data_IF_079286947618
#
_entry.id   IF_079286947618
#
_cell.length_a   1.000
_cell.length_b   1.000
_cell.length_c   1.000
_cell.angle_alpha   90.00
_cell.angle_beta   90.00
_cell.angle_gamma   90.00
#
_symmetry.space_group_name_H-M   'P 1'
#
loop_
_entity.id
_entity.type
_entity.pdbx_description
1 polymer ?
#
# COMPACT_ATOMS: atom_id res chain seq x y z
N UNK A 1 17.84 8.55 8.82
CA UNK A 1 16.82 7.06 8.64
C UNK A 1 17.65 5.91 9.17
N UNK A 2 16.71 5.10 10.13
CA UNK A 2 17.23 3.97 10.57
C UNK A 2 16.80 2.77 10.04
N UNK A 3 17.43 1.59 9.78
CA UNK A 3 16.66 0.48 8.90
C UNK A 3 17.26 -0.56 9.98
N UNK A 4 16.59 -1.79 10.68
CA UNK A 4 17.18 -2.49 11.17
C UNK A 4 16.27 -3.81 11.65
N UNK A 5 16.66 -4.87 11.14
CA UNK A 5 15.47 -6.36 10.95
C UNK A 5 16.39 -6.97 12.04
N UNK A 6 15.82 -8.15 13.02
CA UNK A 6 16.42 -8.98 13.59
C UNK A 6 15.11 -10.32 13.39
N UNK A 7 16.01 -11.71 13.48
CA UNK A 7 14.82 -12.87 13.46
C UNK A 7 15.44 -13.77 14.54
N UNK A 8 14.72 -15.02 14.96
CA UNK A 8 15.23 -16.41 15.29
C UNK A 8 14.51 -17.44 14.74
N UNK A 9 15.50 -18.46 14.07
CA UNK A 9 14.66 -19.02 13.55
C UNK A 9 14.90 -20.68 14.07
N UNK A 10 14.44 -21.74 14.45
CA UNK A 10 14.53 -22.67 15.22
C UNK A 10 13.41 -23.96 14.44
N UNK A 11 14.57 -25.62 14.58
CA UNK A 11 14.32 -26.10 14.11
C UNK A 11 13.67 -27.33 15.28
N UNK A 12 12.39 -27.43 16.17
CA UNK A 12 12.79 -28.23 17.42
C UNK A 12 12.63 -29.80 17.14
N UNK A 13 11.74 -30.35 15.69
CA UNK A 13 11.82 -31.19 14.82
C UNK A 13 12.31 -31.30 13.60
N UNK A 14 12.57 -32.12 13.05
CA UNK A 14 13.33 -32.57 11.38
C UNK A 14 12.31 -31.80 10.82
N UNK A 15 12.25 -30.88 9.91
CA UNK A 15 10.67 -30.50 8.62
C UNK A 15 9.99 -29.64 9.33
N UNK A 16 10.64 -29.11 10.77
CA UNK A 16 9.25 -27.91 11.34
C UNK A 16 10.19 -26.41 11.87
N UNK A 17 10.49 -25.80 11.25
CA UNK A 17 10.83 -24.58 11.07
C UNK A 17 9.62 -23.76 11.93
N UNK A 18 10.55 -23.08 13.16
CA UNK A 18 9.73 -21.67 13.36
C UNK A 18 10.00 -20.36 13.33
N UNK A 19 9.76 -19.48 12.77
CA UNK A 19 10.58 -18.44 12.95
C UNK A 19 10.03 -17.00 13.01
N UNK A 20 10.34 -16.62 13.83
CA UNK A 20 9.75 -14.86 14.69
C UNK A 20 10.78 -13.89 13.77
N UNK A 21 10.72 -13.07 13.54
CA UNK A 21 11.15 -11.60 13.23
C UNK A 21 10.71 -10.09 13.17
N UNK A 22 11.30 -9.17 14.16
CA UNK A 22 10.66 -8.21 14.35
C UNK A 22 11.75 -7.10 13.18
N UNK A 23 11.02 -6.29 12.33
CA UNK A 23 11.69 -5.21 11.77
C UNK A 23 11.56 -3.92 12.35
N UNK A 24 11.99 -2.88 12.33
CA UNK A 24 12.15 -1.40 12.84
C UNK A 24 12.65 -0.44 11.90
N UNK A 25 11.79 0.62 10.99
CA UNK A 25 12.09 1.48 10.60
C UNK A 25 12.19 2.87 10.85
N UNK A 26 13.33 3.99 10.82
CA UNK A 26 12.59 5.00 11.42
C UNK A 26 13.39 6.32 10.25
N UNK A 27 12.15 7.04 10.02
CA UNK A 27 12.84 7.80 9.05
C UNK A 27 12.71 9.32 9.62
N UNK A 28 13.37 10.56 9.48
CA UNK A 28 13.35 12.14 9.66
C UNK A 28 13.73 12.51 8.39
N UNK A 29 13.21 13.70 8.67
CA UNK A 29 13.59 14.65 7.61
C UNK A 29 13.35 16.37 7.82
N UNK A 30 13.78 17.01 7.60
CA UNK A 30 13.22 18.61 7.58
C UNK A 30 13.38 19.27 6.65
N UNK A 31 13.03 20.09 5.90
CA UNK A 31 12.64 21.07 4.86
C UNK A 31 12.53 22.56 5.43
N UNK A 32 13.23 23.43 4.82
CA UNK A 32 13.68 25.00 4.60
C UNK A 32 13.17 25.23 3.92
N UNK A 33 12.47 26.10 3.89
CA UNK A 33 11.58 26.93 2.97
C UNK A 33 11.39 28.58 2.65
N UNK A 34 12.29 29.46 2.24
CA UNK A 34 11.94 31.23 2.07
C UNK A 34 11.39 31.16 1.29
N UNK A 35 10.14 32.13 1.14
CA UNK A 35 9.41 33.09 0.27
C UNK A 35 9.76 34.57 0.55
N UNK A 36 10.15 35.00 -0.36
CA UNK A 36 10.68 36.41 -0.49
C UNK A 36 9.35 37.32 -0.40
N UNK A 37 9.32 38.74 -0.12
CA UNK A 37 8.53 39.42 0.12
C UNK A 37 7.85 40.00 -1.90
N UNK A 38 6.71 39.63 -2.24
CA UNK A 38 6.25 39.82 -3.43
C UNK A 38 5.16 40.79 -3.50
N UNK A 39 5.05 41.55 -4.22
CA UNK A 39 4.23 42.79 -4.31
C UNK A 39 3.79 42.57 -6.03
N UNK A 40 3.10 41.48 -6.83
CA UNK A 40 2.96 41.88 -8.07
C UNK A 40 2.48 43.51 -8.48
N UNK A 41 2.44 43.75 -9.40
CA UNK A 41 2.08 45.07 -10.39
C UNK A 41 1.40 44.83 -11.21
N UNK A 42 0.36 45.66 -11.36
CA UNK A 42 -0.19 45.80 -13.09
C UNK A 42 0.61 46.86 -13.72
N UNK A 43 -0.09 46.83 -15.46
CA UNK A 43 0.72 47.30 -16.36
C UNK A 43 0.74 48.82 -15.55
N UNK A 44 0.34 49.56 -15.24
CA UNK A 44 0.24 51.10 -14.57
C UNK A 44 1.33 50.71 -13.91
N UNK A 45 1.79 49.99 -13.38
CA UNK A 45 2.66 49.89 -11.44
C UNK A 45 1.82 49.94 -10.35
N UNK A 46 0.42 49.71 -10.11
CA UNK A 46 -0.19 49.78 -9.36
C UNK A 46 -0.13 48.21 -8.43
N UNK A 47 -0.20 48.33 -7.02
CA UNK A 47 0.23 46.78 -6.47
C UNK A 47 -0.87 46.09 -7.11
N UNK A 48 -1.43 44.55 -7.18
CA UNK A 48 -2.16 44.33 -7.68
C UNK A 48 -2.72 43.01 -6.79
N UNK A 49 -1.95 42.82 -5.64
CA UNK A 49 -1.90 41.81 -4.39
C UNK A 49 -0.70 41.43 -3.74
N UNK A 50 -0.74 40.83 -3.23
CA UNK A 50 0.36 39.89 -2.55
C UNK A 50 1.15 40.20 -1.21
N UNK A 51 1.29 39.31 -0.24
CA UNK A 51 1.49 39.84 1.20
C UNK A 51 2.83 40.92 1.34
N UNK A 52 3.41 41.43 0.80
CA UNK A 52 4.37 42.33 0.78
C UNK A 52 5.09 41.76 2.11
N UNK A 53 5.28 40.69 2.89
CA UNK A 53 5.76 39.69 3.34
C UNK A 53 6.78 39.26 3.33
N UNK A 54 7.68 38.99 3.96
CA UNK A 54 9.07 37.24 3.49
C UNK A 54 8.66 36.27 4.57
N UNK A 55 8.66 35.06 4.60
CA UNK A 55 8.26 33.60 5.05
C UNK A 55 9.41 32.81 5.37
N UNK A 56 9.46 32.65 6.00
CA UNK A 56 10.53 31.37 6.55
C UNK A 56 9.25 29.92 6.93
N UNK A 57 9.71 28.85 6.67
CA UNK A 57 9.05 27.44 6.97
C UNK A 57 10.03 26.73 7.31
N UNK A 58 10.12 26.48 8.49
CA UNK A 58 10.99 24.94 9.18
C UNK A 58 10.03 23.89 9.63
N UNK A 59 9.76 23.08 8.91
CA UNK A 59 9.54 21.85 8.62
C UNK A 59 9.52 20.48 9.29
N UNK A 60 9.43 19.67 10.46
CA UNK A 60 10.49 18.46 10.88
C UNK A 60 9.21 17.63 10.70
N UNK A 61 9.72 16.34 9.52
CA UNK A 61 8.83 15.19 9.74
C UNK A 61 9.53 13.68 10.58
N UNK A 62 8.72 12.59 11.03
CA UNK A 62 9.31 11.44 11.70
C UNK A 62 7.94 10.58 11.21
N UNK A 63 8.46 9.55 10.91
CA UNK A 63 7.67 8.01 10.73
C UNK A 63 8.70 7.22 11.10
N UNK A 64 7.57 6.30 11.68
CA UNK A 64 8.41 4.97 12.59
C UNK A 64 7.46 3.85 12.12
N UNK A 65 7.87 3.16 11.59
CA UNK A 65 7.49 1.88 10.95
C UNK A 65 7.98 0.83 11.73
N UNK A 66 6.73 -0.37 12.63
CA UNK A 66 7.62 -1.53 12.83
C UNK A 66 6.80 -2.95 11.97
N UNK A 67 7.46 -3.99 12.25
CA UNK A 67 6.51 -5.04 11.75
C UNK A 67 7.13 -6.59 12.25
N UNK A 68 6.15 -7.37 12.93
CA UNK A 68 6.76 -8.22 13.77
C UNK A 68 5.67 -9.64 12.84
N UNK A 69 6.48 -10.36 12.59
CA UNK A 69 6.39 -11.46 11.76
C UNK A 69 6.33 -12.52 12.59
N UNK A 70 5.36 -13.72 12.59
CA UNK A 70 5.99 -15.42 13.35
C UNK A 70 5.61 -16.26 12.29
N UNK A 71 6.21 -16.91 11.77
CA UNK A 71 6.06 -18.12 10.81
C UNK A 71 6.19 -19.40 11.25
N UNK A 72 5.16 -20.14 10.83
CA UNK A 72 5.57 -22.10 11.21
C UNK A 72 5.33 -22.49 9.58
N UNK A 73 6.56 -23.18 9.31
CA UNK A 73 6.61 -23.89 8.05
C UNK A 73 6.86 -25.52 8.23
N UNK A 74 5.95 -26.93 8.08
CA UNK A 74 6.58 -27.65 7.91
C UNK A 74 6.27 -28.73 6.63
N UNK A 75 7.31 -29.22 6.69
CA UNK A 75 7.43 -29.76 5.16
C UNK A 75 7.57 -31.48 5.59
N UNK A 76 6.54 -32.20 4.66
CA UNK A 76 7.26 -33.82 4.63
C UNK A 76 6.49 -34.11 3.57
N UNK A 77 7.58 -35.38 2.77
CA UNK A 77 7.36 -36.46 2.11
C UNK A 77 7.31 -37.53 2.11
N UNK A 78 5.95 -38.25 1.38
CA UNK A 78 5.46 -39.35 1.78
C UNK A 78 5.04 -40.13 0.05
N UNK A 79 5.54 -41.34 -0.29
CA UNK A 79 5.85 -42.47 -1.41
C UNK A 79 5.31 -40.80 -2.91
N UNK A 80 6.13 -40.24 -2.77
CA UNK A 80 6.29 -39.27 -3.97
C UNK A 80 5.53 -38.11 -3.85
N UNK A 81 4.59 -38.28 -2.81
CA UNK A 81 3.96 -36.97 -2.24
C UNK A 81 4.85 -35.89 -1.51
N UNK A 82 5.00 -34.55 -2.00
CA UNK A 82 5.64 -33.59 -1.01
C UNK A 82 4.48 -32.45 -0.80
N UNK A 83 4.83 -32.12 0.85
CA UNK A 83 3.74 -31.15 1.48
C UNK A 83 4.77 -30.35 1.87
N UNK A 84 4.02 -28.98 1.59
CA UNK A 84 4.77 -27.26 2.17
C UNK A 84 3.80 -27.37 2.82
N UNK A 85 3.60 -26.99 4.35
CA UNK A 85 2.67 -26.28 4.73
C UNK A 85 3.10 -24.90 5.65
N UNK A 86 2.36 -23.44 5.24
CA UNK A 86 2.50 -22.50 6.28
C UNK A 86 1.91 -21.60 7.13
N UNK A 87 1.72 -21.12 8.25
CA UNK A 87 1.22 -20.11 8.80
C UNK A 87 1.92 -19.33 9.28
N UNK A 88 1.35 -17.96 8.88
CA UNK A 88 2.00 -16.84 9.38
C UNK A 88 1.32 -15.94 10.31
N UNK A 89 1.69 -15.31 10.78
CA UNK A 89 0.86 -14.20 11.35
C UNK A 89 1.94 -12.91 11.29
N UNK A 90 1.52 -11.56 10.67
CA UNK A 90 1.92 -10.65 10.87
C UNK A 90 1.46 -8.81 11.34
N UNK A 91 1.92 -8.42 12.39
CA UNK A 91 1.44 -7.02 12.93
C UNK A 91 2.31 -6.24 12.27
N UNK A 92 2.11 -5.27 11.73
CA UNK A 92 2.66 -3.94 11.19
C UNK A 92 1.75 -2.71 11.52
N UNK A 93 2.72 -1.85 12.00
CA UNK A 93 2.47 -0.58 12.20
C UNK A 93 3.08 1.06 11.92
N UNK A 94 2.13 2.05 11.76
CA UNK A 94 2.99 3.11 11.31
C UNK A 94 2.51 4.52 12.00
N UNK A 95 3.59 4.97 12.39
CA UNK A 95 3.22 6.80 13.10
C UNK A 95 3.61 7.48 12.03
N UNK A 96 3.05 8.45 12.11
CA UNK A 96 3.76 9.65 11.58
C UNK A 96 3.54 10.77 12.45
N UNK A 97 4.54 11.65 12.19
CA UNK A 97 4.31 13.15 12.96
C UNK A 97 5.23 13.91 11.99
N UNK A 98 4.36 15.55 12.51
CA UNK A 98 5.51 16.68 11.11
C UNK A 98 4.66 17.77 12.32
N UNK A 99 5.62 18.37 12.48
CA UNK A 99 5.41 19.72 13.32
C UNK A 99 6.07 20.91 11.85
N UNK A 100 5.48 21.92 11.84
CA UNK A 100 5.64 22.78 11.00
C UNK A 100 5.78 24.55 11.71
N UNK A 101 6.71 24.94 11.41
CA UNK A 101 7.18 26.87 12.07
C UNK A 101 7.24 27.18 11.18
N UNK A 102 6.20 28.76 11.10
CA UNK A 102 6.22 29.67 10.21
C UNK A 102 6.87 30.74 10.78
N UNK A 103 7.73 31.42 10.48
CA UNK A 103 8.46 32.95 10.52
C UNK A 103 7.85 34.23 9.63
N UNK A 104 7.53 35.08 10.04
CA UNK A 104 6.87 36.05 9.08
C UNK A 104 7.24 37.60 8.94
N UNK A 105 7.98 37.98 8.71
CA UNK A 105 8.26 39.65 8.21
C UNK A 105 10.01 39.54 8.46
N UNK A 106 10.89 38.53 7.84
CA UNK A 106 12.16 38.55 8.17
C UNK A 106 12.50 40.18 7.86
N UNK A 107 13.84 40.69 8.45
CA UNK A 107 14.34 41.84 8.08
C UNK A 107 14.95 41.44 6.82
N UNK A 108 15.78 40.32 6.56
CA UNK A 108 16.09 40.02 5.56
C UNK A 108 15.69 38.55 4.85
N UNK A 109 15.56 38.41 3.13
CA UNK A 109 15.55 37.32 2.86
C UNK A 109 16.47 36.02 2.50
N UNK A 110 17.62 36.65 3.16
CA UNK A 110 18.43 36.18 3.83
C UNK A 110 18.73 35.34 5.30
N UNK A 111 18.03 35.65 5.95
CA UNK A 111 17.88 35.11 7.42
C UNK A 111 16.97 33.76 7.08
N UNK A 112 17.90 32.80 7.87
CA UNK A 112 17.29 31.43 7.71
C UNK A 112 16.75 30.37 8.78
N UNK A 113 16.83 31.28 9.78
CA UNK A 113 16.58 31.19 11.77
C UNK A 113 15.36 31.75 11.42
N UNK A 114 14.29 31.34 12.32
CA UNK A 114 12.94 31.54 12.94
C UNK A 114 12.83 32.66 13.85
N UNK A 115 14.00 32.84 14.67
CA UNK A 115 14.24 33.98 15.70
C UNK A 115 14.39 35.57 14.78
N UNK A 116 14.40 35.61 14.15
CA UNK A 116 14.66 36.93 13.13
C UNK A 116 13.59 37.63 12.59
N UNK A 117 12.67 36.29 12.48
CA UNK A 117 10.91 36.84 12.59
C UNK A 117 10.57 38.07 13.27
N UNK A 118 9.24 38.66 13.19
CA UNK A 118 8.53 39.34 13.99
C UNK A 118 7.74 38.71 14.31
N UNK A 119 7.12 38.02 14.30
CA UNK A 119 6.08 37.04 14.35
C UNK A 119 6.44 35.31 14.12
N UNK A 120 5.79 34.32 14.82
CA UNK A 120 6.44 33.40 15.03
C UNK A 120 4.99 32.26 14.78
N UNK A 121 4.32 31.66 14.04
CA UNK A 121 3.96 30.23 14.46
C UNK A 121 3.64 28.69 14.38
N UNK A 122 3.59 27.48 14.80
CA UNK A 122 3.53 26.65 14.59
C UNK A 122 2.38 25.83 14.49
N UNK A 123 1.96 24.60 13.91
CA UNK A 123 0.88 23.45 13.72
C UNK A 123 1.54 22.39 13.67
N UNK A 124 1.39 21.22 13.90
CA UNK A 124 1.47 20.04 14.31
C UNK A 124 0.46 18.87 13.41
N UNK A 125 0.88 17.92 12.63
CA UNK A 125 -0.01 16.92 12.39
C UNK A 125 0.60 15.35 13.23
N UNK A 126 -0.15 14.26 13.54
CA UNK A 126 0.00 12.95 13.74
C UNK A 126 -0.90 12.31 13.48
N UNK A 127 -0.41 10.77 12.81
CA UNK A 127 -1.55 9.88 12.00
C UNK A 127 -0.58 8.49 12.77
N UNK A 128 -1.54 7.33 12.38
CA UNK A 128 -0.82 5.97 12.62
C UNK A 128 -1.79 5.30 12.14
N UNK A 129 -1.61 4.16 11.44
CA UNK A 129 -2.17 3.18 10.92
C UNK A 129 -1.24 1.92 11.32
N UNK A 130 -2.39 0.87 11.62
CA UNK A 130 -2.09 -0.83 11.68
C UNK A 130 -3.01 -1.50 10.54
N UNK A 131 -1.77 -2.87 10.63
CA UNK A 131 -2.67 -3.88 9.67
C UNK A 131 -1.70 -4.82 10.59
N UNK A 132 -3.36 -6.09 10.45
CA UNK A 132 -3.26 -7.35 11.32
C UNK A 132 -2.99 -8.50 10.54
N UNK A 133 -2.23 -9.30 10.39
CA UNK A 133 -2.59 -10.14 9.03
C UNK A 133 -2.62 -11.81 9.78
N UNK A 134 -3.24 -12.69 9.25
CA UNK A 134 -3.05 -14.05 9.52
C UNK A 134 -3.02 -14.87 8.01
N UNK A 135 -2.22 -15.69 7.88
CA UNK A 135 -2.06 -16.33 6.72
C UNK A 135 -1.60 -17.80 6.24
N UNK A 136 -1.82 -18.33 5.59
CA UNK A 136 -1.70 -20.17 5.62
C UNK A 136 -1.55 -20.29 4.11
N UNK A 137 -1.17 -21.22 4.00
CA UNK A 137 -0.17 -21.90 2.51
C UNK A 137 0.16 -23.44 2.60
N UNK A 138 -0.41 -23.58 1.90
CA UNK A 138 -0.59 -25.14 1.10
C UNK A 138 -0.12 -25.96 0.07
N UNK A 139 1.51 -26.26 -0.37
CA UNK A 139 1.94 -26.64 -1.61
C UNK A 139 1.81 -27.87 -1.72
N UNK A 140 1.43 -28.38 -2.67
CA UNK A 140 1.37 -30.22 -3.06
C UNK A 140 2.15 -30.14 -4.45
N UNK A 141 3.10 -30.86 -4.45
CA UNK A 141 4.00 -31.51 -5.78
C UNK A 141 4.02 -33.44 -5.50
N UNK A 142 3.42 -33.59 -6.46
CA UNK A 142 3.11 -35.07 -6.65
C UNK A 142 4.34 -35.55 -7.77
N UNK A 143 5.27 -36.24 -7.32
CA UNK A 143 6.80 -36.62 -8.51
C UNK A 143 7.13 -36.00 -9.37
N UNK A 144 6.88 -34.20 -9.10
CA UNK A 144 7.12 -33.40 -10.07
C UNK A 144 6.01 -32.87 -11.27
N UNK A 145 5.17 -33.59 -11.50
CA UNK A 145 3.90 -33.96 -12.39
C UNK A 145 2.95 -33.34 -12.12
N UNK A 146 2.20 -33.09 -10.68
CA UNK A 146 1.28 -32.32 -10.38
C UNK A 146 1.44 -31.59 -9.23
N UNK A 147 1.44 -30.13 -9.72
CA UNK A 147 1.58 -28.80 -8.67
C UNK A 147 0.42 -28.46 -8.39
N UNK A 148 0.17 -28.37 -7.24
CA UNK A 148 -0.50 -28.02 -6.28
C UNK A 148 -0.50 -26.45 -5.71
N UNK A 149 -1.42 -25.58 -5.18
CA UNK A 149 -1.06 -24.50 -3.98
C UNK A 149 -2.23 -23.74 -3.88
N UNK A 150 -2.45 -23.78 -2.32
CA UNK A 150 -3.70 -22.84 -2.12
C UNK A 150 -3.23 -22.17 -1.17
N UNK A 151 -3.46 -20.57 -0.57
CA UNK A 151 -3.12 -19.92 -0.19
C UNK A 151 -4.63 -18.95 0.27
N UNK A 152 -4.62 -18.60 2.02
CA UNK A 152 -5.86 -17.56 2.48
C UNK A 152 -5.01 -17.06 3.04
N UNK A 153 -5.52 -15.54 3.26
CA UNK A 153 -4.91 -14.50 3.88
C UNK A 153 -6.45 -13.74 4.50
N UNK A 154 -6.24 -13.48 5.95
CA UNK A 154 -6.99 -12.84 6.24
C UNK A 154 -6.35 -11.34 6.89
N UNK A 155 -6.55 -10.52 6.68
CA UNK A 155 -6.12 -8.99 6.81
C UNK A 155 -7.37 -8.31 7.50
N UNK A 156 -6.65 -7.41 8.55
CA UNK A 156 -7.43 -6.23 9.13
C UNK A 156 -7.02 -5.02 9.60
N UNK A 157 -7.41 -3.99 8.76
CA UNK A 157 -6.41 -2.49 8.55
C UNK A 157 -7.24 -1.84 9.39
N UNK A 158 -6.58 -0.73 10.11
CA UNK A 158 -6.64 0.31 10.74
C UNK A 158 -7.60 1.41 9.99
N UNK A 159 -7.28 1.52 8.61
CA UNK A 159 -7.92 2.61 7.84
C UNK A 159 -9.32 2.73 7.27
N UNK A 160 -9.46 1.36 7.17
CA UNK A 160 -11.21 0.83 7.13
C UNK A 160 -12.08 0.77 8.48
N UNK A 161 -12.91 0.73 8.51
CA UNK A 161 -14.05 1.17 9.61
C UNK A 161 -14.42 -0.32 10.15
N UNK A 162 -14.64 -0.54 11.25
CA UNK A 162 -14.42 -1.87 11.69
C UNK A 162 -15.59 -2.72 11.44
N UNK A 163 -16.44 -2.39 10.68
CA UNK A 163 -17.36 -3.43 10.13
C UNK A 163 -17.20 -4.09 8.74
N UNK A 164 -16.35 -2.86 8.08
CA UNK A 164 -15.29 -3.69 6.86
C UNK A 164 -13.73 -4.11 7.14
N UNK A 165 -13.50 -3.64 8.39
CA UNK A 165 -12.28 -4.19 8.67
C UNK A 165 -11.60 -5.07 8.11
N UNK A 166 -12.10 -6.15 8.15
CA UNK A 166 -11.46 -7.54 7.73
C UNK A 166 -11.99 -7.80 5.94
N UNK A 167 -10.66 -8.31 5.58
CA UNK A 167 -10.46 -9.07 4.14
C UNK A 167 -10.25 -10.35 4.20
N UNK A 168 -10.79 -10.88 3.17
CA UNK A 168 -10.27 -12.55 2.87
C UNK A 168 -9.83 -12.64 1.74
N UNK A 169 -8.41 -12.82 1.32
CA UNK A 169 -7.68 -13.13 0.35
C UNK A 169 -7.30 -14.40 -0.52
N UNK A 170 -8.19 -15.50 -0.84
CA UNK A 170 -7.69 -16.60 -1.15
C UNK A 170 -6.78 -16.70 -2.20
N UNK A 171 -6.20 -17.36 -2.69
CA UNK A 171 -5.71 -18.07 -4.02
C UNK A 171 -5.57 -19.19 -4.58
N UNK A 172 -5.54 -19.69 -5.62
CA UNK A 172 -5.43 -21.26 -5.75
C UNK A 172 -4.51 -21.16 -7.05
N UNK A 173 -3.52 -22.34 -7.33
CA UNK A 173 -2.95 -22.03 -8.50
C UNK A 173 -2.72 -23.90 -8.64
N UNK A 174 -2.69 -24.50 -9.64
CA UNK A 174 -2.24 -25.69 -10.35
C UNK A 174 -1.51 -25.91 -11.50
N UNK A 175 -0.35 -27.01 -11.41
CA UNK A 175 0.76 -27.01 -12.64
C UNK A 175 0.34 -28.50 -13.29
N UNK A 176 0.44 -28.81 -14.10
CA UNK A 176 0.53 -30.57 -14.82
C UNK A 176 1.87 -30.37 -15.63
N UNK A 177 2.99 -30.92 -15.04
CA UNK A 177 4.38 -31.01 -16.08
C UNK A 177 3.79 -32.36 -17.00
N UNK A 178 3.43 -31.95 -17.78
CA UNK A 178 3.61 -33.12 -19.05
C UNK A 178 4.63 -33.95 -20.02
N UNK A 179 5.69 -32.90 -19.57
CA UNK A 179 6.74 -33.89 -20.13
C UNK A 179 7.26 -34.61 -19.09
N UNK A 180 6.83 -34.53 -17.72
CA UNK A 180 7.21 -35.92 -17.02
C UNK A 180 6.46 -36.90 -16.64
N UNK A 181 5.24 -36.75 -17.91
CA UNK A 181 4.65 -38.30 -18.05
C UNK A 181 5.27 -39.50 -18.88
N UNK A 182 4.89 -40.66 -18.06
CA UNK A 182 5.57 -41.63 -19.06
C UNK A 182 5.19 -41.75 -21.02
N UNK A 183 4.46 -41.45 -21.01
CA UNK A 183 3.78 -41.15 -22.87
C UNK A 183 4.84 -40.11 -23.19
N UNK A 184 5.49 -39.31 -22.54
CA UNK A 184 6.12 -38.65 -23.14
C UNK A 184 7.85 -38.63 -23.61
N UNK A 185 8.23 -39.55 -23.12
CA UNK A 185 9.43 -40.21 -23.19
C UNK A 185 9.99 -40.19 -24.12
N UNK A 186 9.01 -40.48 -24.62
CA UNK A 186 9.47 -40.89 -26.77
C UNK A 186 9.70 -39.61 -27.77
N UNK A 187 9.38 -38.22 -27.16
CA UNK A 187 9.32 -36.72 -27.74
C UNK A 187 10.52 -36.40 -26.98
N UNK A 188 11.78 -37.14 -26.54
CA UNK A 188 12.89 -36.25 -26.15
C UNK A 188 13.55 -35.04 -27.22
N UNK A 189 12.88 -34.49 -27.60
CA UNK A 189 12.95 -33.11 -28.35
C UNK A 189 12.15 -32.37 -27.66
N UNK A 190 11.27 -32.78 -26.23
CA UNK A 190 10.46 -31.62 -25.90
C UNK A 190 10.76 -31.74 -24.16
N UNK A 191 11.97 -30.70 -24.08
CA UNK A 191 12.22 -30.85 -22.44
C UNK A 191 11.25 -30.32 -21.48
N UNK A 192 10.69 -29.70 -21.73
CA UNK A 192 9.76 -28.92 -20.73
C UNK A 192 8.22 -28.96 -21.64
N UNK A 193 7.15 -29.42 -21.17
CA UNK A 193 5.83 -29.08 -21.30
C UNK A 193 4.83 -28.94 -19.79
N UNK A 194 4.52 -27.71 -19.65
CA UNK A 194 3.78 -27.24 -18.78
C UNK A 194 2.84 -26.83 -18.53
N UNK A 195 1.68 -26.97 -18.64
CA UNK A 195 0.15 -26.22 -18.11
C UNK A 195 0.11 -25.58 -16.77
N UNK A 196 -0.03 -24.37 -16.77
CA UNK A 196 -0.70 -23.96 -15.50
C UNK A 196 -2.01 -23.19 -15.67
N UNK A 197 -2.78 -23.33 -14.16
CA UNK A 197 -3.76 -22.03 -13.98
C UNK A 197 -3.76 -21.61 -12.77
N UNK A 198 -4.16 -20.27 -12.41
CA UNK A 198 -4.14 -19.74 -11.41
C UNK A 198 -5.52 -19.00 -11.09
N UNK A 199 -6.03 -18.84 -10.33
CA UNK A 199 -6.98 -17.42 -9.59
C UNK A 199 -6.78 -16.95 -8.29
N UNK A 200 -7.12 -15.96 -7.91
CA UNK A 200 -6.38 -15.23 -6.48
C UNK A 200 -6.79 -13.97 -6.29
N UNK A 201 -7.47 -13.18 -5.32
CA UNK A 201 -7.58 -12.07 -5.21
C UNK A 201 -6.85 -11.33 -3.69
N UNK A 202 -6.57 -10.41 -4.32
CA UNK A 202 -5.83 -9.09 -3.60
C UNK A 202 -6.33 -8.36 -3.02
N UNK A 203 -6.16 -7.63 -1.88
CA UNK A 203 -6.92 -6.46 -1.24
C UNK A 203 -5.88 -5.40 -1.62
N UNK A 204 -7.13 -3.93 -1.60
CA UNK A 204 -5.91 -2.89 -1.44
C UNK A 204 -6.72 -1.59 -0.82
N UNK A 205 -5.83 -1.13 0.21
CA UNK A 205 -6.60 -0.09 1.18
C UNK A 205 -5.21 1.02 1.17
N UNK A 206 -4.64 1.13 0.09
CA UNK A 206 -4.07 2.74 0.17
C UNK A 206 -5.22 3.76 -0.01
N UNK A 207 -5.71 4.52 1.06
CA UNK A 207 -6.17 5.26 1.34
C UNK A 207 -5.75 6.12 2.64
N UNK A 208 -5.36 7.24 2.70
CA UNK A 208 -5.27 8.29 3.57
C UNK A 208 -5.58 7.51 4.99
N UNK A 209 -5.41 7.90 6.06
CA UNK A 209 -5.60 7.69 7.53
C UNK A 209 -6.90 8.15 7.88
N UNK A 210 -7.58 6.97 8.46
CA UNK A 210 -8.96 6.93 9.08
C UNK A 210 -10.03 7.86 7.95
N UNK A 211 -10.11 7.85 6.51
CA UNK A 211 -11.11 8.29 5.92
C UNK A 211 -12.26 8.46 5.93
N UNK A 212 -12.66 7.34 6.94
CA UNK A 212 -14.21 7.27 7.35
C UNK A 212 -14.38 8.20 8.15
N UNK A 213 -13.98 8.72 9.04
CA UNK A 213 -14.19 9.59 9.98
C UNK A 213 -14.52 10.92 9.70
N UNK A 214 -15.50 11.68 10.22
CA UNK A 214 -15.62 12.68 10.06
C UNK A 214 -14.67 13.84 10.63
N UNK A 215 -14.23 14.70 10.15
CA UNK A 215 -12.82 15.93 10.44
C UNK A 215 -14.11 17.02 11.00
N UNK A 216 -13.27 17.70 12.01
CA UNK A 216 -13.57 18.97 12.58
C UNK A 216 -12.49 19.94 11.80
N UNK A 217 -12.62 20.57 11.01
CA UNK A 217 -11.70 21.64 10.52
C UNK A 217 -11.62 23.20 11.84
N UNK A 218 -10.77 23.41 12.34
CA UNK A 218 -10.85 24.50 13.29
C UNK A 218 -10.59 25.76 12.71
N UNK A 219 -10.89 27.18 12.79
CA UNK A 219 -10.11 28.32 12.21
C UNK A 219 -11.17 28.83 10.93
N UNK A 220 -12.44 28.42 11.10
CA UNK A 220 -13.39 28.69 10.40
C UNK A 220 -14.23 29.53 10.92
N UNK A 221 -13.56 30.90 11.46
CA UNK A 221 -13.89 31.81 11.99
C UNK A 221 -15.42 32.78 11.60
N UNK A 222 -16.33 32.84 12.50
CA UNK A 222 -17.12 33.81 12.25
C UNK A 222 -16.98 35.31 13.01
N UNK A 223 -17.43 36.36 12.02
CA UNK A 223 -17.81 37.62 12.77
C UNK A 223 -19.07 38.14 13.16
N UNK A 224 -18.76 38.46 15.03
CA UNK A 224 -20.15 38.55 15.63
C UNK A 224 -19.57 40.18 15.86
N UNK A 225 -20.41 41.40 15.25
CA UNK A 225 -20.53 42.49 15.20
C UNK A 225 -19.64 42.82 14.59
N UNK A 226 -18.40 43.50 15.48
CA UNK A 226 -17.29 43.95 14.84
C UNK A 226 -15.71 43.08 15.35
N UNK A 227 -16.50 41.93 16.32
CA UNK A 227 -15.27 40.95 16.74
C UNK A 227 -15.11 39.82 15.80
N UNK A 228 -13.79 39.47 15.41
CA UNK A 228 -13.90 37.59 14.86
C UNK A 228 -13.74 36.91 15.89
N UNK A 229 -14.43 36.03 16.12
CA UNK A 229 -14.66 34.67 16.97
C UNK A 229 -14.53 33.40 16.43
N UNK A 230 -13.70 32.38 16.85
CA UNK A 230 -13.27 31.07 16.44
C UNK A 230 -13.96 30.41 16.73
N UNK A 231 -13.90 29.20 15.27
CA UNK A 231 -15.10 28.90 14.79
C UNK A 231 -14.84 27.43 14.93
N UNK A 232 -15.33 26.48 14.34
CA UNK A 232 -15.13 25.43 13.84
C UNK A 232 -16.23 24.63 12.48
N UNK A 233 -15.61 23.80 11.72
CA UNK A 233 -17.16 23.61 10.87
C UNK A 233 -16.80 21.80 10.61
N UNK A 234 -17.16 21.37 9.91
CA UNK A 234 -17.26 20.02 9.19
C UNK A 234 -16.10 20.59 8.17
N UNK A 235 -15.39 19.96 8.08
CA UNK A 235 -14.06 19.74 6.93
C UNK A 235 -14.14 18.72 5.79
N UNK A 236 -14.68 17.48 6.08
CA UNK A 236 -15.12 16.33 5.39
C UNK A 236 -16.36 15.37 5.55
N UNK A 237 -16.69 14.53 4.97
CA UNK A 237 -17.87 14.02 5.25
C UNK A 237 -17.50 12.48 5.62
N UNK A 238 -17.89 12.08 6.54
CA UNK A 238 -17.97 10.76 6.55
C UNK A 238 -18.25 9.67 5.75
N UNK A 239 -18.14 8.43 5.68
CA UNK A 239 -18.17 7.43 4.79
C UNK A 239 -18.01 5.96 5.52
N UNK A 240 -18.87 5.77 6.48
CA UNK A 240 -18.93 4.64 7.28
C UNK A 240 -18.63 3.52 6.44
N UNK A 241 -18.73 3.34 5.43
CA UNK A 241 -18.92 2.01 4.27
C UNK A 241 -18.14 2.06 3.77
N UNK A 242 -17.10 2.35 3.71
CA UNK A 242 -15.82 1.87 3.01
C UNK A 242 -15.21 0.82 3.33
N UNK A 243 -15.08 0.15 2.41
CA UNK A 243 -14.52 -1.20 2.12
C UNK A 243 -13.31 -1.83 1.54
N UNK A 244 -12.76 -2.79 1.56
CA UNK A 244 -11.47 -3.06 0.82
C UNK A 244 -11.79 -3.05 -0.90
N UNK A 245 -11.47 -2.29 -1.10
CA UNK A 245 -10.73 -2.71 -2.73
C UNK A 245 -10.22 -3.82 -2.94
N UNK A 246 -10.63 -4.59 -4.10
CA UNK A 246 -10.38 -5.92 -4.26
C UNK A 246 -9.73 -6.62 -5.79
N UNK A 247 -9.04 -6.86 -6.29
CA UNK A 247 -8.48 -7.37 -7.76
C UNK A 247 -8.87 -8.75 -7.84
N UNK A 248 -9.67 -9.38 -8.41
CA UNK A 248 -9.64 -10.77 -8.95
C UNK A 248 -8.64 -10.86 -9.82
N UNK A 249 -7.58 -12.17 -9.87
CA UNK A 249 -7.04 -12.50 -11.37
C UNK A 249 -6.93 -13.80 -12.12
N UNK A 250 -7.64 -14.22 -13.00
CA UNK A 250 -7.19 -15.20 -13.29
C UNK A 250 -6.15 -15.74 -14.59
N UNK A 251 -5.61 -16.47 -14.44
CA UNK A 251 -4.47 -16.94 -15.18
C UNK A 251 -4.24 -18.58 -16.23
N UNK A 252 -4.11 -18.56 -16.70
CA UNK A 252 -3.76 -19.75 -17.27
C UNK A 252 -2.76 -19.44 -18.65
N UNK A 253 -1.65 -20.35 -18.14
CA UNK A 253 -0.50 -20.36 -19.35
C UNK A 253 0.06 -21.94 -19.37
N UNK A 254 1.10 -21.57 -20.73
CA UNK A 254 1.97 -22.90 -20.70
C UNK A 254 3.16 -22.51 -21.11
N UNK A 255 4.06 -23.52 -20.36
CA UNK A 255 5.21 -23.38 -20.30
C UNK A 255 5.92 -24.52 -21.27
N UNK A 256 6.69 -24.05 -22.81
CA UNK A 256 7.47 -25.29 -23.34
C UNK A 256 9.08 -24.96 -23.58
N UNK A 257 9.42 -25.49 -23.81
CA UNK A 257 10.95 -25.81 -23.98
C UNK A 257 11.26 -27.22 -24.98
N UNK A 258 12.13 -26.84 -25.96
CA UNK A 258 12.44 -27.74 -27.05
C UNK A 258 14.04 -27.69 -27.21
N UNK A 259 14.79 -28.89 -27.76
CA UNK A 259 16.09 -29.06 -27.91
C UNK A 259 17.07 -28.79 -27.12
N UNK A 260 16.64 -29.76 -25.90
CA UNK A 260 17.40 -29.22 -24.50
C UNK A 260 17.49 -28.01 -24.13
N UNK A 261 16.27 -27.22 -24.20
CA UNK A 261 16.04 -25.61 -23.70
C UNK A 261 16.87 -24.48 -24.90
N UNK A 262 16.77 -24.68 -25.49
CA UNK A 262 17.25 -24.21 -26.80
C UNK A 262 16.60 -22.84 -27.38
N UNK A 263 15.20 -23.77 -27.28
CA UNK A 263 14.25 -22.79 -28.35
C UNK A 263 12.76 -23.00 -26.66
N UNK A 264 12.44 -21.66 -25.82
CA UNK A 264 11.62 -21.89 -24.95
C UNK A 264 10.38 -20.58 -25.72
N UNK A 265 8.79 -21.26 -25.18
CA UNK A 265 7.77 -20.20 -25.35
C UNK A 265 7.01 -20.63 -24.22
N UNK A 266 6.54 -19.40 -24.31
CA UNK A 266 5.51 -19.17 -22.51
C UNK A 266 4.63 -18.44 -23.25
N UNK A 267 3.40 -18.50 -23.26
CA UNK A 267 1.75 -18.35 -23.48
C UNK A 267 0.98 -17.94 -22.02
N UNK A 268 0.72 -16.84 -22.23
CA UNK A 268 -0.52 -16.59 -20.99
C UNK A 268 -1.63 -15.86 -21.54
N UNK A 269 -3.17 -15.77 -20.62
CA UNK A 269 -4.27 -16.00 -20.84
C UNK A 269 -4.75 -15.00 -19.76
N UNK A 270 -4.66 -14.02 -19.33
CA UNK A 270 -5.20 -13.22 -17.93
C UNK A 270 -6.37 -12.74 -18.20
N UNK A 271 -6.54 -12.89 -17.11
CA UNK A 271 -8.38 -11.94 -16.79
C UNK A 271 -8.43 -11.58 -15.75
N UNK A 272 -7.87 -10.08 -15.57
CA UNK A 272 -8.04 -8.93 -14.23
C UNK A 272 -9.09 -7.99 -13.97
N UNK A 273 -10.02 -8.39 -12.92
CA UNK A 273 -10.63 -7.75 -12.24
C UNK A 273 -10.55 -6.88 -10.89
N UNK A 274 -10.43 -5.69 -11.11
CA UNK A 274 -10.89 -4.72 -9.87
C UNK A 274 -11.85 -4.56 -9.78
N UNK A 275 -12.98 -4.73 -8.57
CA UNK A 275 -13.62 -4.17 -7.88
C UNK A 275 -13.67 -3.19 -6.65
N UNK A 276 -14.99 -2.64 -6.74
CA UNK A 276 -14.68 -1.38 -4.96
C UNK A 276 -13.69 -0.73 -5.24
N UNK A 277 -13.47 0.02 -6.12
CA UNK A 277 -11.75 1.33 -6.43
C UNK A 277 -12.52 1.89 -5.23
N UNK A 278 -11.09 2.24 -4.80
CA UNK A 278 -11.09 3.23 -3.39
C UNK A 278 -10.94 5.06 -4.35
N UNK A 279 -11.69 5.06 -4.36
CA UNK A 279 -11.66 6.96 -5.19
C UNK A 279 -11.99 8.14 -4.34
N UNK A 280 -11.80 9.37 -4.42
CA UNK A 280 -12.39 10.46 -3.98
C UNK A 280 -13.87 11.19 -5.61
N UNK A 281 -14.91 11.43 -4.72
CA UNK A 281 -15.89 11.70 -6.02
C UNK A 281 -16.23 13.17 -5.44
N UNK A 282 -15.87 14.14 -7.08
CA UNK A 282 -16.42 15.87 -6.25
C UNK A 282 -17.70 15.35 -5.84
N UNK A 283 -18.04 16.71 -4.96
CA UNK A 283 -18.70 16.90 -4.30
C UNK A 283 -19.36 18.23 -4.94
N UNK A 284 -20.51 18.64 -5.03
CA UNK A 284 -21.12 20.65 -5.33
C UNK A 284 -20.58 20.77 -4.68
N UNK A 285 -19.98 21.74 -4.84
CA UNK A 285 -19.50 23.43 -4.02
C UNK A 285 -20.39 23.91 -2.88
N UNK A 286 -22.00 23.69 -3.40
CA UNK A 286 -22.53 24.33 -2.35
C UNK A 286 -23.09 23.19 -1.36
N UNK A 287 -22.41 22.58 -0.82
CA UNK A 287 -22.50 21.49 0.45
C UNK A 287 -21.30 22.44 1.22
N UNK A 288 -20.45 23.36 0.67
CA UNK A 288 -19.75 23.59 1.68
C UNK A 288 -18.49 22.89 2.56
N UNK A 289 -18.52 21.92 1.84
CA UNK A 289 -17.39 20.65 2.25
C UNK A 289 -15.86 21.17 1.57
N UNK A 290 -14.69 21.28 1.77
CA UNK A 290 -13.38 21.02 1.20
C UNK A 290 -12.92 19.74 0.85
N UNK A 291 -13.33 18.94 1.86
CA UNK A 291 -12.64 17.79 1.22
C UNK A 291 -13.60 16.62 0.63
N UNK A 292 -13.39 15.80 -0.06
CA UNK A 292 -14.33 14.95 -1.21
C UNK A 292 -14.12 13.19 0.05
N UNK A 293 -14.73 12.47 0.00
CA UNK A 293 -15.09 11.58 0.79
C UNK A 293 -14.54 10.38 0.06
N UNK A 294 -13.79 9.53 0.43
CA UNK A 294 -13.66 8.49 -0.35
C UNK A 294 -14.84 7.36 -0.51
N UNK A 295 -15.19 6.67 -1.54
CA UNK A 295 -16.46 5.79 -1.44
C UNK A 295 -15.76 4.10 -2.78
N UNK A 296 -16.15 3.55 -2.54
CA UNK A 296 -15.87 2.32 -2.88
C UNK A 296 -16.86 2.31 -4.94
N UNK A 297 -16.28 3.05 -5.75
CA UNK A 297 -17.26 3.22 -6.64
C UNK A 297 -17.40 3.10 -8.01
N UNK A 298 -15.63 2.40 -8.32
CA UNK A 298 -15.94 2.15 -9.66
C UNK A 298 -15.27 0.46 -9.90
N UNK A 299 -15.24 0.22 -11.19
CA UNK A 299 -14.72 -0.97 -11.89
C UNK A 299 -14.43 -1.62 -12.84
N UNK A 300 -12.55 -1.94 -13.09
CA UNK A 300 -12.05 -2.07 -13.94
C UNK A 300 -11.58 -3.54 -14.75
N UNK A 301 -11.62 -3.78 -15.83
CA UNK A 301 -10.93 -5.21 -16.25
C UNK A 301 -9.95 -4.97 -17.35
N UNK A 302 -8.91 -5.59 -17.24
CA UNK A 302 -7.84 -5.57 -17.80
C UNK A 302 -7.89 -7.40 -18.40
N UNK A 303 -7.81 -7.63 -19.57
CA UNK A 303 -7.79 -9.17 -20.30
C UNK A 303 -6.76 -8.83 -21.65
N UNK A 304 -5.78 -9.94 -21.66
CA UNK A 304 -4.69 -10.34 -22.82
C UNK A 304 -4.04 -11.37 -22.65
N UNK A 305 -3.44 -11.52 -23.79
CA UNK A 305 -2.15 -12.65 -23.98
C UNK A 305 -0.72 -12.07 -23.79
N UNK A 306 -0.52 -12.89 -23.59
CA UNK A 306 1.47 -12.42 -23.40
C UNK A 306 2.24 -14.01 -23.82
N UNK A 307 2.99 -13.15 -24.78
CA UNK A 307 3.98 -14.16 -25.21
C UNK A 307 5.30 -14.09 -25.30
N UNK A 308 6.11 -15.10 -24.41
CA UNK A 308 7.46 -14.85 -24.32
C UNK A 308 8.08 -15.98 -25.54
N UNK A 309 9.26 -15.58 -26.29
CA UNK A 309 10.46 -16.41 -27.30
C UNK A 309 11.48 -16.46 -27.00
N UNK A 310 12.24 -17.73 -26.70
CA UNK A 310 13.73 -17.55 -25.73
C UNK A 310 14.44 -18.63 -27.11
N UNK A 311 15.94 -18.22 -27.93
CA UNK A 311 16.46 -19.01 -28.33
C UNK A 311 17.74 -18.72 -28.24
#
# INVERSE_FOLDING_TARGET
RFDGKAFLEIEPIKNLSIKTSFAYQYNQWNSIGAEPAYIPQDSYGNPVGGSGKNYLTDAYYSETQWINENIITYHFDVNGHAFNFLLGQSNQYNNFRSTTATGEDLPSDNITVLNGALSTSAKGDAAEAALRSFFGRVNYNYKDRYLAEFNLRRDESSRIPKKNRTGYFPSVSVGWNIAQEAFMEKYSFISQLKLRGSWGELGNQEIGYYPFAQYIGLGNNYVWGDNKVSGVAISSLANPDIKWETTATTDIGIDAAFLNNKITLTADYFYKKTSDILLQLPIPGIVGISTEPYVNAASVKNEGWEFALGY
#
